data_IF_876055902912
#
_entry.id   IF_876055902912
#
_cell.length_a   1.000
_cell.length_b   1.000
_cell.length_c   1.000
_cell.angle_alpha   90.00
_cell.angle_beta   90.00
_cell.angle_gamma   90.00
#
_symmetry.space_group_name_H-M   'P 1'
#
loop_
_entity.id
_entity.type
_entity.pdbx_description
1 polymer ?
#
# COMPACT_ATOMS: atom_id res chain seq x y z
N UNK A 1 9.42 2.44 8.48
CA UNK A 1 8.91 1.52 8.86
C UNK A 1 7.35 0.83 8.17
N UNK A 2 6.73 0.00 7.58
CA UNK A 2 5.44 0.22 6.50
C UNK A 2 4.73 -0.49 7.90
N UNK A 3 4.18 1.05 7.64
CA UNK A 3 2.51 1.28 9.29
C UNK A 3 1.22 0.96 8.44
N UNK A 4 0.63 -0.35 8.59
CA UNK A 4 -1.03 -1.01 8.03
C UNK A 4 -1.43 0.53 8.44
N UNK A 5 -2.33 0.52 7.59
CA UNK A 5 -2.99 1.81 7.54
C UNK A 5 -4.29 1.25 7.78
N UNK A 6 -4.77 0.04 6.84
CA UNK A 6 -5.75 -0.53 6.62
C UNK A 6 -5.86 -1.77 5.59
N UNK A 7 -6.62 -2.56 5.43
CA UNK A 7 -6.40 -3.64 4.42
C UNK A 7 -8.57 -4.02 3.94
N UNK A 8 -8.78 -3.86 3.22
CA UNK A 8 -9.93 -4.78 2.49
C UNK A 8 -9.95 -5.59 1.25
N UNK A 9 -11.09 -6.80 1.73
CA UNK A 9 -10.65 -7.89 0.39
C UNK A 9 -11.89 -7.17 -0.46
N UNK A 10 -11.34 -7.56 -1.77
CA UNK A 10 -11.75 -6.84 -2.92
C UNK A 10 -12.23 -8.33 -4.07
N UNK A 11 -13.72 -8.46 -3.79
CA UNK A 11 -13.84 -9.58 -4.71
C UNK A 11 -13.99 -9.37 -5.98
N UNK A 12 -13.83 -8.72 -6.38
CA UNK A 12 -13.90 -8.47 -7.76
C UNK A 12 -12.55 -8.41 -8.53
N UNK A 13 -11.44 -8.53 -7.99
CA UNK A 13 -9.92 -9.25 -8.12
C UNK A 13 -9.57 -10.75 -7.23
N UNK A 14 -10.45 -10.72 -6.45
CA UNK A 14 -10.35 -11.93 -5.52
C UNK A 14 -9.41 -11.79 -4.17
N UNK A 15 -8.87 -10.50 -3.82
CA UNK A 15 -7.48 -10.41 -3.30
C UNK A 15 -7.47 -9.47 -2.38
N UNK A 16 -6.92 -9.41 -1.15
CA UNK A 16 -6.59 -8.43 -0.54
C UNK A 16 -6.01 -6.69 -0.70
N UNK A 17 -6.73 -5.89 -0.85
CA UNK A 17 -6.13 -4.63 -0.48
C UNK A 17 -5.57 -4.31 0.58
N UNK A 18 -4.00 -3.67 0.48
CA UNK A 18 -3.81 -3.23 1.63
C UNK A 18 -3.03 -1.56 1.59
N UNK A 19 -3.24 -1.03 2.85
CA UNK A 19 -2.82 0.80 2.38
C UNK A 19 -1.65 0.56 3.76
N UNK A 20 -0.79 1.53 3.22
CA UNK A 20 0.27 1.54 3.93
C UNK A 20 0.88 3.29 4.32
N UNK A 21 1.54 3.70 5.62
CA UNK A 21 2.51 4.95 5.72
C UNK A 21 3.20 4.33 5.77
N UNK A 22 4.87 4.42 4.58
CA UNK A 22 6.18 3.84 4.89
C UNK A 22 7.02 4.10 5.40
N UNK A 23 6.47 5.51 6.64
CA UNK A 23 7.05 6.19 7.86
C UNK A 23 8.54 6.45 7.66
N UNK A 24 8.83 7.49 7.18
CA UNK A 24 10.27 8.41 6.88
C UNK A 24 10.66 7.54 5.25
N UNK A 25 10.73 6.51 4.95
CA UNK A 25 10.53 6.50 3.46
C UNK A 25 9.34 6.86 2.61
N UNK A 26 9.96 6.56 1.31
CA UNK A 26 9.13 7.16 -0.16
C UNK A 26 8.89 6.08 -1.25
N UNK A 27 8.01 5.58 -1.67
CA UNK A 27 8.26 5.08 -2.71
C UNK A 27 7.60 5.68 -3.90
N UNK A 28 8.79 5.77 -4.97
CA UNK A 28 8.57 7.62 -5.89
C UNK A 28 7.93 8.47 -5.21
N UNK A 29 8.85 8.88 -4.68
CA UNK A 29 8.19 10.63 -3.86
C UNK A 29 6.78 10.36 -2.88
N UNK A 30 6.03 9.03 -3.23
CA UNK A 30 4.90 8.95 -2.52
C UNK A 30 5.16 8.13 -0.97
N UNK A 31 4.46 9.13 0.06
CA UNK A 31 4.64 8.45 1.54
C UNK A 31 3.80 7.31 1.80
N UNK A 32 2.52 7.06 1.48
CA UNK A 32 1.21 6.20 1.41
C UNK A 32 1.19 5.75 0.35
N UNK A 33 0.56 4.64 0.47
CA UNK A 33 0.92 3.73 -0.73
C UNK A 33 -0.57 2.26 -0.49
N UNK A 34 -1.12 1.71 -1.65
CA UNK A 34 -1.84 0.89 -1.86
C UNK A 34 -1.73 0.09 -2.38
N UNK A 35 -1.40 -1.24 -2.00
CA UNK A 35 -1.23 -2.56 -2.70
C UNK A 35 -2.06 -3.35 -2.83
N UNK A 36 -2.13 -4.18 -4.05
CA UNK A 36 -3.16 -4.94 -4.30
C UNK A 36 -2.49 -6.51 -4.08
N UNK A 37 -2.63 -7.85 -2.82
CA UNK A 37 -1.63 -8.42 -2.64
C UNK A 37 -0.56 -8.49 -2.21
N UNK A 38 0.23 -7.35 -2.43
CA UNK A 38 1.34 -7.32 -1.18
C UNK A 38 0.94 -6.45 -0.17
N UNK A 39 1.30 -7.96 1.09
CA UNK A 39 1.78 -7.65 2.41
C UNK A 39 2.67 -7.36 2.88
N UNK A 40 3.05 -5.68 3.31
CA UNK A 40 4.17 -4.96 4.23
C UNK A 40 4.47 -5.26 5.59
N UNK A 41 3.51 -6.15 6.36
CA UNK A 41 3.13 -5.76 7.59
C UNK A 41 4.49 -6.62 8.10
N UNK A 42 4.89 -5.31 9.39
CA UNK A 42 6.32 -6.15 9.75
C UNK A 42 7.28 -5.62 9.22
N UNK A 43 7.07 -5.23 8.13
CA UNK A 43 8.51 -4.96 6.90
C UNK A 43 9.14 -3.45 7.40
N UNK A 44 10.61 -3.07 7.94
CA UNK A 44 11.11 -2.20 8.16
C UNK A 44 11.15 -1.51 6.77
N UNK A 45 11.50 0.09 7.26
CA UNK A 45 11.39 0.91 5.39
C UNK A 45 12.21 0.59 4.35
N UNK A 46 13.43 0.01 4.78
CA UNK A 46 14.02 -0.77 3.54
C UNK A 46 13.39 -1.29 2.70
N UNK A 47 13.32 -2.71 3.44
CA UNK A 47 13.19 -3.81 3.46
C UNK A 47 11.64 -3.51 2.58
N UNK A 48 10.38 -2.75 2.86
CA UNK A 48 8.95 -2.92 2.22
C UNK A 48 9.37 -2.03 0.56
N UNK A 49 10.44 -1.37 0.93
CA UNK A 49 10.83 -0.24 -0.63
C UNK A 49 11.74 -1.63 -1.38
N UNK A 50 12.10 -2.14 -1.13
CA UNK A 50 12.59 -3.35 -1.97
C UNK A 50 11.80 -4.40 -2.01
N UNK A 51 10.40 -4.81 -1.51
CA UNK A 51 9.63 -5.62 -1.74
C UNK A 51 8.78 -4.83 -2.81
N UNK A 52 8.19 -3.33 -2.73
CA UNK A 52 7.38 -3.07 -3.53
C UNK A 52 8.01 -2.32 -5.12
N UNK A 53 9.43 -2.53 -4.78
CA UNK A 53 10.21 -2.26 -6.52
C UNK A 53 10.34 -3.68 -7.32
N UNK A 54 9.93 -5.12 -5.89
CA UNK A 54 9.70 -5.81 -7.16
C UNK A 54 8.32 -6.69 -7.26
N UNK A 55 7.53 -6.09 -6.55
CA UNK A 55 6.27 -6.02 -6.72
C UNK A 55 5.68 -5.67 -7.84
N UNK A 56 5.34 -7.23 -8.74
CA UNK A 56 5.00 -6.72 -10.30
C UNK A 56 3.35 -6.71 -10.04
N UNK A 57 3.21 -6.69 -9.21
CA UNK A 57 1.60 -6.16 -9.16
C UNK A 57 1.16 -4.35 -9.23
N UNK A 58 -0.51 -4.27 -8.92
CA UNK A 58 -0.51 -3.09 -8.81
C UNK A 58 -0.32 -2.15 -7.41
N UNK A 59 0.17 -0.74 -7.92
CA UNK A 59 0.56 -0.64 -6.29
C UNK A 59 0.35 1.32 -6.52
N UNK A 60 -0.78 1.95 -6.00
CA UNK A 60 -1.42 2.99 -6.25
C UNK A 60 0.30 3.99 -4.81
N UNK A 61 0.69 5.24 -5.71
CA UNK A 61 0.99 5.92 -4.43
C UNK A 61 0.07 7.26 -3.87
N UNK A 62 0.40 7.65 -2.53
CA UNK A 62 -0.08 9.37 -2.35
C UNK A 62 0.48 9.80 -1.80
N UNK A 63 0.58 11.03 -1.64
CA UNK A 63 0.75 12.26 -0.55
C UNK A 63 0.02 12.43 0.87
N UNK A 64 -0.82 12.09 0.44
CA UNK A 64 -1.69 12.23 2.07
C UNK A 64 -2.34 10.95 2.05
N UNK A 65 -2.91 10.42 3.49
CA UNK A 65 -3.20 9.76 4.68
C UNK A 65 -4.70 9.27 4.18
N UNK A 66 -5.69 10.77 3.81
CA UNK A 66 -6.68 10.33 3.69
C UNK A 66 -7.16 10.16 2.23
N UNK A 67 -6.02 10.33 0.99
CA UNK A 67 -6.19 9.53 -0.18
C UNK A 67 -6.35 8.59 -0.25
N UNK A 68 -5.11 8.30 0.49
CA UNK A 68 -4.83 6.78 0.48
C UNK A 68 -6.04 5.52 0.96
N UNK A 69 -6.53 6.52 2.51
CA UNK A 69 -7.62 5.64 2.91
C UNK A 69 -8.89 5.64 2.15
N UNK A 70 -9.39 6.67 1.43
CA UNK A 70 -10.43 7.09 0.08
C UNK A 70 -10.05 6.02 -0.75
N UNK A 71 -9.03 5.85 -1.45
CA UNK A 71 -8.65 4.87 -2.66
C UNK A 71 -8.97 3.10 -2.06
N UNK A 72 -8.27 3.06 -0.54
CA UNK A 72 -9.05 1.78 0.07
C UNK A 72 -10.94 1.56 0.13
N UNK A 73 -10.95 2.38 0.89
CA UNK A 73 -12.57 2.23 0.91
C UNK A 73 -13.45 2.23 0.03
N UNK A 74 -13.28 2.84 -1.66
CA UNK A 74 -14.18 3.50 -2.76
C UNK A 74 -13.23 2.09 -3.44
N UNK A 75 -12.96 0.59 -3.26
CA UNK A 75 -12.49 -0.29 -3.90
C UNK A 75 -14.23 -1.35 -4.87
N UNK A 76 -14.32 -0.09 -5.62
CA UNK A 76 -14.83 0.00 -6.99
C UNK A 76 -13.74 0.32 -7.72
N UNK A 77 -12.85 -0.64 -7.76
CA UNK A 77 -11.56 -0.22 -9.22
C UNK A 77 -12.16 -1.45 -10.13
#
# INVERSE_FOLDING_TARGET
>A
MAILLGKVYDKTIEDMVFAYDLDRVTYFGKRYIVTYGCCLDTLAGDAALTELYSFGGDIRGFLTKNDAMGALKNTKW
#
